data_IF_213312497729
#
_entry.id   IF_213312497729
#
_cell.length_a   1.000
_cell.length_b   1.000
_cell.length_c   1.000
_cell.angle_alpha   90.00
_cell.angle_beta   90.00
_cell.angle_gamma   90.00
#
_symmetry.space_group_name_H-M   'P 1'
#
loop_
_entity.id
_entity.type
_entity.pdbx_description
1 polymer ?
#
# COMPACT_ATOMS: atom_id res chain seq x y z
N UNK A 1 -4.27 13.29 -5.13
CA UNK A 1 -2.97 14.15 -4.85
C UNK A 1 -1.69 13.48 -5.09
N UNK A 2 -0.76 14.55 -5.65
CA UNK A 2 0.49 13.50 -6.69
C UNK A 2 1.66 13.08 -5.41
N UNK A 3 1.38 11.73 -5.45
CA UNK A 3 2.63 11.31 -5.00
C UNK A 3 3.59 10.75 -5.86
N UNK A 4 5.23 10.88 -5.93
CA UNK A 4 5.95 10.45 -6.40
C UNK A 4 6.67 9.21 -5.81
N UNK A 5 7.03 8.24 -7.04
CA UNK A 5 7.85 6.82 -6.94
C UNK A 5 9.18 7.38 -7.49
N UNK A 6 10.49 6.73 -6.59
CA UNK A 6 11.51 6.66 -6.97
C UNK A 6 12.30 5.31 -6.97
N UNK A 7 12.52 4.63 -8.39
CA UNK A 7 13.31 3.75 -8.52
C UNK A 7 14.57 3.75 -8.64
N UNK A 8 15.52 2.76 -7.95
CA UNK A 8 16.81 3.58 -8.17
C UNK A 8 17.25 1.75 -8.40
N UNK A 9 17.46 1.62 -9.45
CA UNK A 9 18.39 0.04 -10.04
C UNK A 9 19.75 -0.16 -9.27
N UNK A 10 20.36 -0.93 -9.44
CA UNK A 10 21.64 -1.44 -8.89
C UNK A 10 22.95 -0.72 -9.74
N UNK A 11 22.63 -0.04 -11.35
CA UNK A 11 23.36 0.69 -11.84
C UNK A 11 23.76 2.00 -10.67
N UNK A 12 23.18 2.68 -10.43
CA UNK A 12 22.81 3.88 -9.70
C UNK A 12 23.38 3.85 -8.35
N UNK A 13 23.60 2.51 -7.58
CA UNK A 13 23.79 2.72 -6.17
C UNK A 13 25.34 1.93 -6.22
N UNK A 14 27.01 2.30 -4.98
CA UNK A 14 27.61 1.90 -4.78
C UNK A 14 27.67 0.47 -4.48
N UNK A 15 27.11 -0.05 -3.99
CA UNK A 15 26.60 -1.75 -3.50
C UNK A 15 25.84 -2.11 -4.66
N UNK A 16 25.43 -1.71 -5.54
CA UNK A 16 23.93 -2.88 -6.15
C UNK A 16 23.30 -2.95 -5.47
N UNK A 17 23.36 -2.27 -4.69
CA UNK A 17 21.68 -2.39 -3.91
C UNK A 17 20.34 -1.61 -4.77
N UNK A 18 19.45 -2.00 -5.10
CA UNK A 18 18.01 -1.50 -5.29
C UNK A 18 17.26 -0.89 -4.25
N UNK A 19 16.74 0.37 -4.37
CA UNK A 19 15.66 0.88 -3.73
C UNK A 19 14.00 0.94 -4.62
N UNK A 20 13.60 1.33 -3.64
CA UNK A 20 12.00 1.94 -3.94
C UNK A 20 11.78 2.98 -2.91
N UNK A 21 11.15 4.33 -3.24
CA UNK A 21 10.94 5.23 -2.27
C UNK A 21 10.16 5.98 -3.08
N UNK A 22 8.99 6.43 -1.73
CA UNK A 22 7.64 7.20 -2.01
C UNK A 22 7.61 8.20 -1.26
N UNK A 23 7.01 9.93 -1.94
CA UNK A 23 6.53 10.42 -0.79
C UNK A 23 4.60 9.72 -0.42
N UNK A 24 4.41 10.59 0.27
CA UNK A 24 3.02 10.78 0.81
C UNK A 24 2.49 12.53 0.87
N UNK A 25 2.05 12.87 -0.55
CA UNK A 25 2.24 14.32 -0.18
C UNK A 25 0.75 14.16 0.43
N UNK A 26 0.66 15.07 1.38
CA UNK A 26 -0.56 15.99 2.48
C UNK A 26 -1.34 16.90 1.62
N UNK A 27 -2.75 16.63 1.40
CA UNK A 27 -4.02 16.99 0.87
C UNK A 27 -3.96 18.44 1.51
N UNK A 28 -3.11 19.46 1.42
CA UNK A 28 -3.52 20.94 1.05
C UNK A 28 -3.71 21.18 2.25
N UNK A 29 -4.04 20.82 3.86
CA UNK A 29 -4.07 21.08 5.34
C UNK A 29 -3.04 20.96 6.34
N UNK A 30 -1.80 21.10 5.75
CA UNK A 30 -0.34 21.22 6.35
C UNK A 30 -0.31 20.20 7.08
N UNK A 31 -1.05 19.04 7.10
CA UNK A 31 -0.80 18.02 8.06
C UNK A 31 -0.94 16.34 7.20
N UNK A 32 0.90 16.23 7.73
CA UNK A 32 1.18 14.86 7.20
C UNK A 32 0.67 13.86 8.64
N UNK A 33 0.73 12.74 8.11
CA UNK A 33 0.36 11.50 8.83
C UNK A 33 1.92 10.66 9.11
N UNK A 34 2.04 10.92 10.25
CA UNK A 34 3.78 10.01 9.93
C UNK A 34 3.55 8.43 9.84
N UNK A 35 4.57 8.30 9.35
CA UNK A 35 4.56 6.51 9.22
C UNK A 35 5.64 6.27 9.59
N UNK A 36 5.82 4.86 10.00
CA UNK A 36 6.60 3.68 11.00
C UNK A 36 7.26 2.93 10.01
N UNK A 37 8.18 2.36 9.48
CA UNK A 37 8.08 1.15 9.11
C UNK A 37 8.67 -0.08 9.97
N UNK A 38 7.69 -1.20 9.24
CA UNK A 38 7.38 -2.82 9.95
C UNK A 38 7.85 -3.33 9.56
N UNK A 39 7.99 -5.01 10.31
CA UNK A 39 7.78 -5.81 9.61
C UNK A 39 7.14 -7.08 9.59
N UNK A 40 6.02 -7.64 8.71
CA UNK A 40 5.11 -7.73 9.07
C UNK A 40 5.00 -9.85 8.77
N UNK A 41 5.17 -10.52 9.43
CA UNK A 41 5.34 -11.89 9.28
C UNK A 41 4.17 -12.56 8.89
N UNK A 42 4.49 -13.92 8.54
CA UNK A 42 3.34 -14.36 7.85
C UNK A 42 2.04 -15.11 8.73
N UNK A 43 2.67 -14.97 9.66
CA UNK A 43 0.98 -15.70 10.56
C UNK A 43 0.69 -14.33 11.14
N UNK A 44 1.15 -12.93 10.83
CA UNK A 44 0.00 -11.96 11.48
C UNK A 44 -0.66 -11.37 9.97
N UNK A 45 -0.89 -12.33 8.72
CA UNK A 45 -1.42 -11.74 8.17
C UNK A 45 -2.59 -12.26 7.56
N UNK A 46 -3.90 -11.60 7.39
CA UNK A 46 -4.52 -12.41 6.59
C UNK A 46 -4.90 -13.53 5.96
N UNK A 47 -5.97 -14.21 5.93
CA UNK A 47 -6.44 -15.14 4.88
C UNK A 47 -7.54 -14.51 3.63
N UNK A 48 -7.90 -13.60 4.18
CA UNK A 48 -8.92 -12.95 3.07
C UNK A 48 -9.18 -11.05 3.55
N UNK A 49 -8.55 -10.93 2.73
CA UNK A 49 -8.87 -9.01 2.46
C UNK A 49 -10.26 -9.02 2.37
N UNK A 50 -10.85 -8.05 3.16
CA UNK A 50 -11.80 -7.36 3.28
C UNK A 50 -11.73 -5.86 3.15
N UNK A 51 -12.22 -5.30 1.97
CA UNK A 51 -12.77 -4.03 1.27
C UNK A 51 -13.29 -3.38 2.70
N UNK A 52 -12.71 -2.22 3.21
CA UNK A 52 -13.11 -1.09 4.01
C UNK A 52 -14.55 -0.49 3.63
N UNK A 53 -14.55 0.34 1.90
CA UNK A 53 -15.65 0.71 1.82
C UNK A 53 -16.67 -0.35 0.78
N UNK A 54 -16.39 -1.49 0.72
CA UNK A 54 -17.13 -2.05 -0.18
C UNK A 54 -17.27 -3.36 0.19
N UNK A 55 -18.40 -4.28 -0.79
CA UNK A 55 -18.29 -5.58 0.12
C UNK A 55 -17.25 -6.60 -0.85
N UNK A 56 -16.41 -6.08 -1.13
CA UNK A 56 -15.07 -7.15 -1.55
C UNK A 56 -14.76 -7.78 -0.66
N UNK A 57 -14.45 -9.23 -0.84
CA UNK A 57 -13.76 -10.02 -0.15
C UNK A 57 -12.46 -10.77 -1.09
N UNK A 58 -10.91 -10.58 -1.04
CA UNK A 58 -10.12 -11.57 -2.02
C UNK A 58 -9.51 -12.46 -1.03
N UNK A 59 -9.20 -13.73 -0.91
CA UNK A 59 -8.84 -14.67 -0.96
C UNK A 59 -7.48 -14.32 -1.11
N UNK A 60 -6.73 -14.52 -0.13
CA UNK A 60 -4.79 -13.72 0.12
C UNK A 60 -4.41 -15.62 0.10
N UNK A 61 -3.13 -15.61 0.03
CA UNK A 61 -1.95 -16.74 -0.08
C UNK A 61 -1.90 -17.56 1.27
N UNK A 62 -2.30 -18.97 1.26
CA UNK A 62 -2.13 -19.34 2.40
C UNK A 62 -0.94 -19.88 3.09
N UNK A 63 0.32 -19.10 2.13
CA UNK A 63 1.91 -19.37 2.53
C UNK A 63 2.09 -17.90 2.34
N UNK A 64 1.83 -16.82 3.25
CA UNK A 64 2.17 -15.53 2.91
C UNK A 64 3.98 -15.34 2.69
N UNK A 65 4.18 -14.31 2.14
CA UNK A 65 5.34 -14.34 2.24
C UNK A 65 6.17 -13.35 3.11
N UNK A 66 6.76 -12.70 4.39
CA UNK A 66 6.98 -11.82 5.19
C UNK A 66 7.92 -10.56 4.08
N UNK A 67 6.94 -9.68 4.64
CA UNK A 67 7.17 -8.19 3.90
C UNK A 67 7.43 -6.86 5.24
N UNK A 68 7.88 -6.07 4.41
CA UNK A 68 8.49 -4.56 5.22
C UNK A 68 7.27 -3.64 4.23
N UNK A 69 6.60 -3.04 5.18
CA UNK A 69 6.21 -2.06 5.02
C UNK A 69 5.95 -0.57 5.70
N UNK A 70 5.29 0.39 5.48
CA UNK A 70 5.07 1.80 5.79
C UNK A 70 4.02 2.50 6.15
N UNK A 71 3.47 1.40 7.21
CA UNK A 71 1.86 2.01 7.44
C UNK A 71 1.95 3.70 8.48
N UNK A 72 0.51 3.96 8.66
CA UNK A 72 0.82 5.25 9.35
C UNK A 72 0.87 4.56 10.53
N UNK A 73 1.42 5.66 11.63
CA UNK A 73 2.09 5.58 12.75
C UNK A 73 0.78 6.13 14.08
N UNK A 74 -0.50 6.38 13.73
CA UNK A 74 -1.19 7.27 14.56
C UNK A 74 -2.47 5.78 14.11
N UNK A 75 -2.81 5.65 15.41
CA UNK A 75 -4.02 5.00 15.59
C UNK A 75 -5.03 5.88 15.28
N UNK A 76 -6.50 4.85 14.56
CA UNK A 76 -7.31 5.38 13.82
C UNK A 76 -7.05 6.10 12.22
N UNK A 77 -5.92 6.41 11.90
CA UNK A 77 -5.72 6.64 10.64
C UNK A 77 -5.88 5.89 9.54
N UNK A 78 -5.67 4.41 9.59
CA UNK A 78 -6.10 3.35 9.08
C UNK A 78 -4.57 2.27 8.70
N UNK A 79 -4.02 1.80 8.16
CA UNK A 79 -3.16 1.11 7.72
C UNK A 79 -1.86 1.84 6.67
N UNK A 80 -2.53 2.16 5.52
CA UNK A 80 -2.13 3.33 4.11
C UNK A 80 -0.72 3.01 4.21
N UNK A 81 -0.86 1.38 3.92
CA UNK A 81 1.07 1.14 4.01
C UNK A 81 1.29 0.89 2.12
N UNK A 82 1.08 1.97 1.45
CA UNK A 82 1.41 2.18 0.18
C UNK A 82 2.64 1.90 -0.74
N UNK A 83 3.66 1.19 0.13
CA UNK A 83 4.64 0.85 -0.45
C UNK A 83 5.27 -0.22 0.61
N UNK A 84 6.22 -1.29 -0.05
CA UNK A 84 7.06 -2.31 0.91
C UNK A 84 7.55 -3.04 -0.01
N UNK A 85 8.56 -3.89 0.49
CA UNK A 85 9.35 -5.52 -0.09
C UNK A 85 9.20 -6.52 0.76
N UNK A 86 8.69 -7.78 0.12
CA UNK A 86 8.71 -8.84 0.49
C UNK A 86 9.86 -9.50 0.86
N UNK A 87 10.14 -10.99 1.29
CA UNK A 87 11.37 -11.70 1.41
C UNK A 87 11.82 -12.03 -0.14
N UNK A 88 11.37 -12.07 -1.26
CA UNK A 88 11.42 -12.65 -2.07
C UNK A 88 12.19 -11.95 -3.11
N UNK A 89 12.10 -10.33 -2.38
CA UNK A 89 12.81 -9.01 -3.08
C UNK A 89 11.91 -8.23 -4.07
N UNK A 90 10.28 -8.86 -4.10
CA UNK A 90 9.94 -8.05 -4.62
C UNK A 90 9.23 -6.62 -3.93
N UNK A 91 9.33 -5.43 -4.64
CA UNK A 91 8.57 -3.96 -4.09
C UNK A 91 7.72 -3.81 -5.09
N UNK A 92 6.75 -2.96 -3.87
CA UNK A 92 5.59 -2.43 -4.30
C UNK A 92 5.30 -1.37 -3.88
N UNK A 93 5.11 -0.44 -4.59
CA UNK A 93 4.65 0.96 -4.36
C UNK A 93 3.15 1.48 -5.05
N UNK A 94 2.50 2.12 -4.46
CA UNK A 94 0.91 2.72 -5.02
C UNK A 94 0.76 4.11 -5.06
N UNK A 95 0.21 4.56 -6.00
CA UNK A 95 -0.01 6.28 -6.24
C UNK A 95 -1.72 6.04 -6.38
N UNK A 96 -2.14 7.30 -5.58
CA UNK A 96 -3.60 7.34 -5.96
C UNK A 96 -3.90 8.04 -7.33
N UNK A 97 -2.96 7.68 -8.11
CA UNK A 97 -3.57 8.28 -9.60
C UNK A 97 -4.08 7.23 -10.01
N UNK A 98 -5.12 6.90 -9.38
CA UNK A 98 -6.27 5.78 -10.10
C UNK A 98 -7.44 6.15 -10.86
N UNK A 99 -7.78 5.86 -11.91
CA UNK A 99 -9.01 5.91 -12.03
C UNK A 99 -9.89 4.40 -12.08
N UNK A 100 -11.37 4.15 -11.39
CA UNK A 100 -12.04 3.04 -11.63
C UNK A 100 -12.64 2.81 -13.12
N UNK A 101 -12.80 1.89 -13.42
CA UNK A 101 -13.41 1.03 -14.57
C UNK A 101 -14.82 1.15 -14.51
N UNK A 102 -15.35 1.92 -15.51
CA UNK A 102 -16.76 1.56 -14.68
C UNK A 102 -17.59 0.34 -14.88
N UNK A 103 -16.89 -1.01 -15.21
CA UNK A 103 -17.42 -1.78 -15.28
C UNK A 103 -17.02 -2.58 -13.39
N UNK A 104 -16.17 -2.27 -13.22
CA UNK A 104 -15.73 -2.70 -11.58
C UNK A 104 -16.91 -1.48 -10.84
N UNK A 105 -17.08 -0.23 -11.00
CA UNK A 105 -18.12 0.00 -10.63
C UNK A 105 -19.73 0.23 -10.86
N UNK A 106 -19.72 -0.43 -11.77
CA UNK A 106 -21.58 -1.26 -11.82
C UNK A 106 -20.93 -2.39 -11.05
N UNK A 107 -20.56 -3.53 -10.96
CA UNK A 107 -20.22 -4.38 -9.71
C UNK A 107 -20.41 -4.40 -8.45
N UNK A 108 -19.07 -3.10 -7.85
CA UNK A 108 -19.23 -2.73 -6.69
C UNK A 108 -19.45 -1.46 -6.40
N UNK A 109 -20.53 -0.56 -6.37
CA UNK A 109 -20.65 0.90 -7.04
C UNK A 109 -20.29 1.88 -5.53
N UNK A 110 -19.77 1.11 -4.17
CA UNK A 110 -19.25 1.63 -3.32
C UNK A 110 -20.65 2.48 -2.46
N UNK A 111 -21.58 3.10 -2.94
CA UNK A 111 -22.59 3.45 -2.39
C UNK A 111 -23.28 2.77 -1.36
N UNK A 112 -23.11 1.89 -1.27
CA UNK A 112 -23.82 0.75 -0.15
C UNK A 112 -22.70 1.19 1.31
N UNK A 113 -21.67 1.92 0.89
CA UNK A 113 -20.94 1.63 2.25
C UNK A 113 -21.05 3.59 2.44
N UNK A 114 -21.69 4.37 2.05
CA UNK A 114 -22.38 5.92 1.87
C UNK A 114 -21.51 6.51 1.83
N UNK A 115 -20.49 6.12 0.61
CA UNK A 115 -19.18 7.14 0.13
C UNK A 115 -19.71 8.24 -1.04
#
# INVERSE_FOLDING_TARGET
MPCTTILVGKNATYDGSTMIARNDDAGGNDHFTPKKMIVVQPKEQPRVYKAVLSSVEIPLPENPLRYTAMPNAVEGKGIWGACGVNEARTGMTATETITSNPRVLGADPLVENGI
#
